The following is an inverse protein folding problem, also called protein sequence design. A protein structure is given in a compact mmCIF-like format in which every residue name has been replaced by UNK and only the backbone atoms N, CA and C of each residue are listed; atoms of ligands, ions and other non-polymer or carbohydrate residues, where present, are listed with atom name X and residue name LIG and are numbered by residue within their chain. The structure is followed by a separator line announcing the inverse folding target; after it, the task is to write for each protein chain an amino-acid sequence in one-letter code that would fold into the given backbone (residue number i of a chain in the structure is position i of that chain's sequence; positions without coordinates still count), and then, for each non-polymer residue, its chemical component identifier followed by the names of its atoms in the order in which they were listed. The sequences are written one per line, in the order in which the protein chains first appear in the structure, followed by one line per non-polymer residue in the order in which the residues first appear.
data_IF_116285514401
#
_entry.id   IF_116285514401
#
_cell.length_a   1.000
_cell.length_b   1.000
_cell.length_c   1.000
_cell.angle_alpha   90.00
_cell.angle_beta   90.00
_cell.angle_gamma   90.00
#
_symmetry.space_group_name_H-M   'P 1'
#
loop_
_entity.id
_entity.type
_entity.pdbx_description
1 polymer ?
#
# COMPACT_ATOMS: atom_id res chain seq x y z
N UNK A 1 -14.10 -9.63 -12.96
CA UNK A 1 -13.57 -8.56 -13.10
C UNK A 1 -13.79 -8.04 -11.33
N UNK A 2 -12.27 -8.34 -10.68
CA UNK A 2 -11.99 -7.73 -9.78
C UNK A 2 -12.08 -6.27 -9.58
N UNK A 3 -13.12 -6.10 -8.54
CA UNK A 3 -12.67 -4.30 -8.21
C UNK A 3 -11.71 -4.36 -6.61
N UNK A 4 -10.42 -4.20 -6.26
CA UNK A 4 -9.88 -3.67 -5.40
C UNK A 4 -10.10 -2.29 -4.71
N UNK A 5 -10.97 -2.43 -3.54
CA UNK A 5 -11.20 -1.15 -2.66
C UNK A 5 -10.08 -1.18 -1.71
N UNK A 6 -9.26 0.21 -1.64
CA UNK A 6 -8.67 0.56 -0.38
C UNK A 6 -8.84 1.27 0.45
N UNK A 7 -8.81 0.66 2.05
CA UNK A 7 -9.62 1.64 2.67
C UNK A 7 -7.93 1.83 3.77
N UNK A 8 -8.17 3.19 4.52
CA UNK A 8 -7.39 3.75 5.51
C UNK A 8 -8.07 3.75 6.82
N UNK A 9 -7.65 3.08 7.68
CA UNK A 9 -8.24 3.47 9.11
C UNK A 9 -7.33 3.54 9.93
N UNK A 10 -7.85 4.91 10.57
CA UNK A 10 -7.33 5.73 12.35
C UNK A 10 -7.80 4.87 13.13
N UNK A 11 -6.99 4.49 14.21
CA UNK A 11 -7.55 4.08 15.34
C UNK A 11 -6.82 5.55 16.54
N UNK A 12 -8.23 5.79 16.85
CA UNK A 12 -7.27 7.01 18.02
C UNK A 12 -8.83 6.14 19.31
N UNK A 13 -7.76 6.06 20.30
CA UNK A 13 -8.19 5.41 21.74
C UNK A 13 -8.25 6.68 22.86
N UNK A 14 -9.75 7.38 22.82
CA UNK A 14 -9.77 8.40 23.71
C UNK A 14 -10.87 9.27 23.90
N UNK A 15 -11.57 9.00 25.18
CA UNK A 15 -12.89 9.46 25.93
C UNK A 15 -13.04 10.94 25.59
N UNK A 16 -13.57 11.44 24.56
CA UNK A 16 -14.38 12.73 24.47
C UNK A 16 -15.68 12.92 24.33
N UNK A 17 -16.28 13.51 25.34
CA UNK A 17 -17.80 13.54 25.21
C UNK A 17 -18.20 14.18 23.74
N UNK A 18 -19.36 14.01 23.44
CA UNK A 18 -19.87 14.37 22.31
C UNK A 18 -19.82 16.18 21.33
N UNK A 19 -19.16 15.26 20.24
CA UNK A 19 -19.08 16.62 19.16
C UNK A 19 -19.49 15.45 17.89
N UNK A 20 -20.36 15.39 17.58
CA UNK A 20 -20.72 14.73 16.11
C UNK A 20 -19.97 15.79 15.31
N UNK A 21 -18.56 15.50 15.33
CA UNK A 21 -17.96 15.89 13.80
C UNK A 21 -19.27 15.39 12.64
N UNK A 22 -19.87 16.27 12.05
CA UNK A 22 -20.57 16.10 10.60
C UNK A 22 -19.07 16.17 10.14
N UNK A 23 -18.23 15.27 9.56
CA UNK A 23 -17.31 15.56 8.38
C UNK A 23 -17.76 15.16 7.59
N UNK A 24 -18.31 16.60 6.80
CA UNK A 24 -19.04 17.35 5.83
C UNK A 24 -17.90 16.88 4.66
N UNK A 25 -16.83 16.33 4.88
CA UNK A 25 -16.07 16.08 3.19
C UNK A 25 -17.02 14.92 2.69
N UNK A 26 -17.37 16.06 1.33
CA UNK A 26 -17.70 14.88 0.27
C UNK A 26 -16.77 13.70 0.52
N UNK A 27 -17.81 12.43 0.91
CA UNK A 27 -17.20 11.26 0.23
C UNK A 27 -16.34 10.95 -0.85
N UNK A 28 -14.95 11.33 -1.01
CA UNK A 28 -14.14 10.77 -2.15
C UNK A 28 -14.73 9.40 -2.03
N UNK A 29 -15.03 9.19 -3.72
CA UNK A 29 -15.49 7.66 -4.18
C UNK A 29 -14.18 6.93 -4.29
N UNK A 30 -14.58 6.05 -3.15
CA UNK A 30 -12.96 5.20 -3.03
C UNK A 30 -12.26 4.90 -4.60
N UNK A 31 -11.11 5.78 -4.38
CA UNK A 31 -10.58 5.44 -5.75
C UNK A 31 -10.25 3.94 -6.32
N UNK A 32 -11.04 3.83 -7.95
CA UNK A 32 -10.53 2.97 -8.17
C UNK A 32 -9.66 3.15 -9.73
N UNK A 33 -9.07 2.01 -9.50
CA UNK A 33 -8.15 1.47 -10.76
C UNK A 33 -8.17 0.42 -11.49
N UNK A 34 -8.58 0.30 -12.95
CA UNK A 34 -8.84 -0.63 -13.43
C UNK A 34 -7.50 -1.29 -14.16
N UNK A 35 -7.29 -2.68 -13.47
CA UNK A 35 -5.87 -3.07 -13.90
C UNK A 35 -5.93 -4.14 -15.01
N UNK A 36 -5.05 -4.67 -15.90
CA UNK A 36 -5.41 -5.27 -17.34
C UNK A 36 -4.27 -6.16 -17.02
N UNK A 37 -4.33 -7.63 -17.04
CA UNK A 37 -3.57 -8.68 -17.18
C UNK A 37 -2.94 -8.56 -18.11
N UNK A 38 -1.26 -9.10 -17.13
CA UNK A 38 -0.37 -9.62 -18.32
C UNK A 38 -0.26 -11.02 -19.00
N UNK A 39 0.58 -11.26 -19.92
CA UNK A 39 0.78 -12.51 -20.50
C UNK A 39 1.59 -12.97 -20.13
N UNK A 40 2.91 -12.32 -20.16
CA UNK A 40 4.38 -12.13 -19.66
C UNK A 40 4.65 -11.72 -18.60
N UNK A 41 4.68 -12.26 -16.79
CA UNK A 41 4.74 -11.36 -15.89
C UNK A 41 6.26 -10.74 -16.23
N UNK A 42 6.36 -10.33 -15.00
CA UNK A 42 8.16 -9.71 -14.71
C UNK A 42 8.73 -10.23 -13.61
N UNK A 43 10.08 -10.30 -13.96
CA UNK A 43 10.99 -10.35 -13.00
C UNK A 43 10.79 -9.80 -11.92
N UNK A 44 11.16 -10.77 -10.46
CA UNK A 44 10.80 -9.45 -8.95
C UNK A 44 12.50 -9.32 -8.75
N UNK A 45 12.63 -8.04 -9.41
CA UNK A 45 14.11 -7.60 -9.41
C UNK A 45 13.95 -6.12 -9.32
N UNK A 46 13.23 -5.51 -8.65
CA UNK A 46 13.03 -4.15 -8.88
C UNK A 46 13.16 -3.02 -9.82
N UNK A 47 13.35 -3.73 -11.10
CA UNK A 47 13.39 -3.15 -12.48
C UNK A 47 12.04 -2.93 -12.93
N UNK A 48 11.36 -1.73 -13.60
CA UNK A 48 10.32 -1.48 -13.83
C UNK A 48 10.37 -1.51 -15.94
N UNK A 49 11.28 -1.64 -16.23
CA UNK A 49 12.07 -1.89 -17.73
C UNK A 49 11.06 -3.09 -18.53
N UNK A 50 10.67 -4.31 -17.77
CA UNK A 50 9.40 -4.63 -17.91
C UNK A 50 8.72 -4.43 -18.59
N UNK A 51 8.20 -4.74 -20.06
CA UNK A 51 6.86 -4.54 -20.92
C UNK A 51 5.37 -4.64 -19.68
N UNK A 52 5.65 -5.72 -19.41
CA UNK A 52 3.93 -5.11 -18.80
C UNK A 52 3.69 -3.96 -17.88
N UNK A 53 4.81 -3.64 -16.85
CA UNK A 53 4.74 -2.41 -16.39
C UNK A 53 4.19 -1.42 -17.38
N UNK A 54 5.07 -1.34 -18.53
CA UNK A 54 4.40 -0.02 -19.82
C UNK A 54 3.03 0.09 -20.26
N UNK A 55 2.32 -0.89 -19.83
CA UNK A 55 0.51 -0.58 -19.94
C UNK A 55 -0.26 -1.03 -18.63
N UNK A 56 0.82 -1.48 -17.53
CA UNK A 56 0.22 -1.78 -16.02
C UNK A 56 -0.57 -0.56 -16.27
N UNK A 57 -1.48 -0.51 -14.80
CA UNK A 57 -2.52 0.60 -14.45
C UNK A 57 -1.34 1.47 -13.44
N UNK A 58 -1.43 2.20 -13.36
CA UNK A 58 -0.24 3.14 -12.66
C UNK A 58 -1.63 4.35 -11.73
N UNK A 59 -0.89 4.14 -10.45
CA UNK A 59 -1.18 4.98 -9.12
C UNK A 59 -0.53 5.96 -9.05
N UNK A 60 -0.61 7.29 -8.72
CA UNK A 60 0.15 8.58 -8.23
C UNK A 60 -0.95 8.88 -7.67
N UNK A 61 -0.19 10.45 -7.36
CA UNK A 61 -0.78 11.51 -6.27
C UNK A 61 -1.00 10.81 -4.79
N UNK A 62 -0.10 10.22 -4.33
CA UNK A 62 -0.34 9.90 -2.97
C UNK A 62 -0.24 11.23 -2.00
N UNK A 63 -0.97 11.06 -1.08
CA UNK A 63 -1.14 12.53 0.58
C UNK A 63 -0.81 11.36 1.24
N UNK A 64 -0.25 12.54 2.37
CA UNK A 64 0.23 11.82 3.48
C UNK A 64 -1.11 11.87 4.52
N UNK A 65 -0.61 11.40 5.85
CA UNK A 65 -1.65 11.10 6.72
C UNK A 65 -2.69 12.18 7.27
N UNK A 66 -2.10 13.33 7.04
CA UNK A 66 -2.94 14.98 6.78
C UNK A 66 -3.64 15.56 5.87
N UNK A 67 -3.83 14.29 5.05
CA UNK A 67 -4.30 14.53 3.66
C UNK A 67 -4.04 15.73 2.90
N UNK A 68 -2.86 16.02 2.56
CA UNK A 68 -1.79 16.99 2.09
C UNK A 68 -0.85 16.09 1.58
N UNK A 69 -0.90 16.63 0.20
CA UNK A 69 0.12 16.00 -0.78
C UNK A 69 1.48 15.78 -0.61
N UNK A 70 1.64 14.55 -0.53
CA UNK A 70 3.54 14.05 -0.48
C UNK A 70 4.28 15.09 -1.17
N UNK A 71 5.12 15.64 -0.58
CA UNK A 71 6.34 16.78 -1.11
C UNK A 71 7.13 15.42 -1.88
N UNK A 72 7.35 14.50 -1.77
CA UNK A 72 7.88 13.14 -2.28
C UNK A 72 6.95 12.45 -3.14
N UNK A 73 6.86 12.46 -4.02
CA UNK A 73 5.91 11.40 -4.64
C UNK A 73 6.11 9.83 -4.65
N UNK A 74 4.89 9.26 -5.11
CA UNK A 74 5.09 7.53 -5.34
C UNK A 74 4.16 7.39 -6.56
N UNK A 75 4.61 6.42 -7.14
CA UNK A 75 4.18 5.68 -8.20
C UNK A 75 3.81 4.38 -7.88
N UNK A 76 3.01 3.86 -8.14
CA UNK A 76 2.46 2.12 -7.66
C UNK A 76 1.82 1.84 -9.20
N UNK A 77 2.24 0.27 -9.66
CA UNK A 77 2.04 -0.11 -10.70
C UNK A 77 1.59 -1.59 -10.85
N UNK A 78 -0.07 -1.68 -11.04
CA UNK A 78 -0.20 -2.97 -10.40
C UNK A 78 -0.93 -3.86 -12.03
N UNK A 79 -0.42 -5.28 -12.02
CA UNK A 79 -0.70 -5.91 -13.38
C UNK A 79 -1.12 -7.61 -12.49
N UNK A 80 -1.92 -8.40 -13.14
CA UNK A 80 -1.84 -9.39 -12.93
C UNK A 80 -1.87 -10.61 -14.08
N UNK A 81 -1.78 -11.94 -13.41
CA UNK A 81 -2.03 -13.36 -14.50
C UNK A 81 -2.71 -14.06 -13.81
N UNK A 82 -3.14 -14.99 -14.56
CA UNK A 82 -3.76 -16.33 -13.71
C UNK A 82 -3.33 -16.19 -12.27
N UNK A 83 -2.24 -16.20 -11.92
CA UNK A 83 -1.66 -17.14 -10.48
C UNK A 83 -1.52 -16.26 -9.78
N UNK A 84 -1.17 -14.96 -9.75
CA UNK A 84 -0.37 -13.78 -9.51
C UNK A 84 -0.63 -12.50 -9.37
N UNK A 85 -0.78 -11.57 -8.49
CA UNK A 85 -1.13 -10.33 -8.27
C UNK A 85 0.77 -9.58 -8.40
N UNK A 86 0.90 -9.19 -9.17
CA UNK A 86 2.34 -8.26 -9.50
C UNK A 86 2.07 -6.68 -9.09
N UNK A 87 2.42 -6.29 -8.23
CA UNK A 87 2.61 -5.11 -7.71
C UNK A 87 4.13 -4.40 -7.72
N UNK A 88 4.28 -3.27 -7.92
CA UNK A 88 5.36 -2.63 -8.30
C UNK A 88 5.07 -1.07 -7.51
N UNK A 89 6.13 -0.63 -6.62
CA UNK A 89 6.16 1.05 -5.91
C UNK A 89 7.67 1.63 -6.33
N UNK A 90 7.51 2.66 -6.86
CA UNK A 90 8.52 3.69 -7.11
C UNK A 90 8.57 4.83 -6.28
N UNK A 91 8.85 4.94 -4.92
CA UNK A 91 8.61 6.04 -4.30
C UNK A 91 10.16 6.89 -5.06
N UNK A 92 10.11 8.19 -5.18
CA UNK A 92 10.86 9.17 -4.99
C UNK A 92 11.48 9.39 -3.79
N UNK A 93 12.88 10.06 -3.63
CA UNK A 93 13.15 10.34 -1.90
C UNK A 93 14.75 10.90 -2.15
N UNK A 94 14.28 12.68 -2.53
CA UNK A 94 15.61 13.55 -1.58
C UNK A 94 16.77 12.99 -0.76
N UNK A 95 16.43 12.75 0.33
CA UNK A 95 17.50 12.57 1.61
C UNK A 95 17.51 10.95 1.57
N UNK A 96 17.78 10.24 0.68
CA UNK A 96 18.16 8.83 0.75
C UNK A 96 19.62 8.14 1.70
N UNK A 97 20.10 9.48 2.21
CA UNK A 97 21.10 9.29 3.46
C UNK A 97 20.35 8.99 4.84
N UNK A 98 19.47 9.36 4.99
CA UNK A 98 18.74 9.70 6.03
C UNK A 98 17.46 8.69 6.31
N UNK A 99 17.09 7.61 5.57
CA UNK A 99 16.47 6.59 5.79
C UNK A 99 17.25 5.63 6.59
N UNK A 100 16.21 5.46 7.76
CA UNK A 100 15.61 4.55 8.91
C UNK A 100 16.12 3.04 8.68
N UNK A 101 16.67 3.07 7.92
CA UNK A 101 16.98 1.00 6.28
C UNK A 101 17.86 0.06 8.09
N UNK A 102 16.89 -0.79 8.31
CA UNK A 102 17.68 -1.55 8.88
C UNK A 102 17.27 -3.10 8.49
N UNK A 103 18.89 -3.81 8.91
CA UNK A 103 18.46 -5.30 8.02
C UNK A 103 17.36 -6.53 9.02
N UNK A 104 16.46 -6.56 9.02
CA UNK A 104 15.50 -7.22 10.01
C UNK A 104 15.16 -8.68 9.34
N UNK A 105 15.18 -9.82 9.67
CA UNK A 105 14.47 -10.96 10.02
C UNK A 105 13.24 -10.85 9.05
N UNK A 106 13.19 -12.00 8.11
CA UNK A 106 11.54 -11.79 7.97
C UNK A 106 10.57 -12.22 8.93
N UNK A 107 9.27 -11.46 9.05
CA UNK A 107 7.79 -11.27 9.49
C UNK A 107 8.11 -10.62 10.83
N UNK A 108 9.37 -9.62 10.58
CA UNK A 108 10.10 -9.00 11.94
C UNK A 108 8.86 -7.67 12.33
N UNK A 109 7.55 -7.44 13.08
CA UNK A 109 7.12 -6.33 13.06
C UNK A 109 8.08 -5.55 13.06
N UNK A 110 8.98 -5.40 13.80
CA UNK A 110 9.54 -3.44 13.78
C UNK A 110 10.15 -3.47 12.60
N UNK A 111 9.91 -4.44 11.38
CA UNK A 111 9.94 -3.63 9.86
C UNK A 111 9.03 -2.37 9.61
N UNK A 112 8.22 -1.88 10.40
CA UNK A 112 6.88 -0.96 10.37
C UNK A 112 7.50 0.21 10.91
N UNK A 113 8.86 0.33 11.46
CA UNK A 113 9.11 1.71 12.42
C UNK A 113 9.91 2.48 11.68
N UNK A 114 10.69 2.06 10.34
CA UNK A 114 11.20 3.13 10.00
C UNK A 114 10.74 3.50 8.40
N UNK A 115 11.29 3.26 7.03
CA UNK A 115 10.70 3.38 5.76
C UNK A 115 10.23 1.98 5.34
N UNK A 116 9.08 1.81 5.52
CA UNK A 116 8.59 0.60 4.09
C UNK A 116 7.63 0.91 3.51
N UNK A 117 7.68 0.08 2.25
CA UNK A 117 6.14 0.10 1.23
C UNK A 117 5.15 -0.40 2.02
N UNK A 118 3.92 -0.56 2.36
CA UNK A 118 2.88 -1.18 3.03
C UNK A 118 1.53 -1.50 1.99
N UNK A 119 1.43 -2.47 1.99
CA UNK A 119 0.65 -2.84 0.85
C UNK A 119 -0.94 -3.57 1.82
N UNK A 120 -2.41 -3.10 1.97
CA UNK A 120 -3.47 -3.82 2.26
C UNK A 120 -4.17 -4.37 1.74
N UNK A 121 -4.36 -5.94 1.70
CA UNK A 121 -5.36 -6.37 0.75
C UNK A 121 -6.43 -7.43 1.54
N UNK A 122 -7.68 -7.16 1.49
CA UNK A 122 -8.79 -6.85 1.52
C UNK A 122 -9.49 -7.95 0.59
N UNK A 123 -9.16 -9.11 0.38
CA UNK A 123 -9.57 -9.96 -1.10
C UNK A 123 -11.24 -10.60 -0.98
N UNK A 124 -12.01 -10.39 0.53
CA UNK A 124 -13.11 -11.11 0.57
C UNK A 124 -13.96 -9.89 0.22
N UNK A 125 -13.72 -8.47 0.89
CA UNK A 125 -14.52 -6.98 0.56
C UNK A 125 -15.02 -7.17 2.16
N UNK A 126 -14.52 -7.52 2.89
CA UNK A 126 -15.45 -7.69 4.10
C UNK A 126 -15.39 -6.37 5.12
N UNK A 127 -14.20 -5.78 5.49
CA UNK A 127 -13.39 -4.60 5.35
C UNK A 127 -13.12 -4.85 6.72
N UNK A 128 -13.09 -6.35 7.14
CA UNK A 128 -12.48 -6.62 8.66
C UNK A 128 -11.60 -7.47 8.90
N UNK A 129 -11.22 -7.92 7.38
CA UNK A 129 -9.99 -9.19 7.47
C UNK A 129 -8.99 -8.73 6.47
N UNK A 130 -8.01 -8.76 6.18
CA UNK A 130 -6.98 -7.80 5.52
C UNK A 130 -5.27 -8.80 5.59
N UNK A 131 -4.73 -9.25 3.92
CA UNK A 131 -3.33 -9.75 4.35
C UNK A 131 -2.31 -8.21 4.08
N UNK A 132 -1.61 -8.05 5.69
CA UNK A 132 -0.77 -7.35 5.26
C UNK A 132 0.15 -7.15 4.70
N UNK A 133 1.00 -7.04 3.48
CA UNK A 133 2.35 -6.96 3.27
C UNK A 133 2.86 -5.86 3.17
N UNK A 134 4.10 -5.99 3.98
CA UNK A 134 5.17 -4.86 3.80
C UNK A 134 6.81 -5.33 3.43
N UNK A 135 7.43 -4.42 2.44
CA UNK A 135 9.13 -4.62 1.99
C UNK A 135 9.60 -3.14 2.54
N UNK A 136 10.45 -3.05 2.99
CA UNK A 136 11.62 -2.45 3.02
C UNK A 136 12.80 -2.29 2.18
N UNK A 137 13.60 -0.76 2.57
CA UNK A 137 14.57 -0.76 0.57
C UNK A 137 15.73 -2.17 0.87
N UNK A 138 15.62 -2.35 2.22
CA UNK A 138 16.74 -3.73 2.46
C UNK A 138 15.96 -5.17 1.39
N UNK A 139 14.89 -4.83 0.79
CA UNK A 139 14.43 -6.32 0.71
C UNK A 139 13.73 -7.16 1.64
N UNK A 140 14.02 -6.41 3.04
CA UNK A 140 13.26 -7.21 3.87
C UNK A 140 11.95 -7.38 3.82
N UNK A 141 10.94 -8.48 4.11
CA UNK A 141 9.73 -8.54 3.95
C UNK A 141 9.07 -8.94 5.42
N UNK A 142 7.47 -8.53 5.50
CA UNK A 142 6.75 -8.60 6.41
C UNK A 142 5.28 -9.02 5.80
N UNK A 143 4.73 -10.72 6.18
CA UNK A 143 3.49 -10.89 6.03
C UNK A 143 2.66 -11.01 7.11
N UNK A 144 1.58 -10.26 6.96
CA UNK A 144 0.84 -11.30 8.01
C UNK A 144 -0.85 -11.18 7.67
N UNK A 145 -1.60 -12.38 8.24
CA UNK A 145 -3.18 -12.34 8.23
C UNK A 145 -3.26 -11.32 9.31
N UNK A 146 -4.55 -10.56 9.26
CA UNK A 146 -5.10 -9.06 10.06
C UNK A 146 -6.67 -9.51 10.18
N UNK A 147 -7.12 -9.58 11.57
CA UNK A 147 -8.34 -9.26 11.57
C UNK A 147 -8.75 -8.35 12.19
N UNK A 148 -9.91 -7.93 12.86
CA UNK A 148 -10.23 -6.56 13.62
C UNK A 148 -10.31 -6.97 15.21
N UNK A 149 -10.19 -7.91 15.40
CA UNK A 149 -9.78 -8.40 16.90
C UNK A 149 -8.45 -8.46 16.94
N UNK A 150 -7.41 -8.66 16.48
CA UNK A 150 -6.11 -9.19 16.66
C UNK A 150 -5.11 -7.57 17.05
N UNK A 151 -6.15 -6.41 17.42
CA UNK A 151 -5.26 -5.47 17.37
C UNK A 151 -5.64 -5.11 19.32
#
# INVERSE_FOLDING_TARGET
MVRITLLFMLVFSGWACGQTLTQNQPAFPDPTLKCAPTKTPPLIDADLTDTCWKRSAALGGFVRLDGLWSREQTEAFLTYDDAYLYVAVRCYESQIKSLGVHNWPHDKESICRPDAVEVYLDINRDRNTFYHLMVNPLGNVYEAFCDAESG
#
